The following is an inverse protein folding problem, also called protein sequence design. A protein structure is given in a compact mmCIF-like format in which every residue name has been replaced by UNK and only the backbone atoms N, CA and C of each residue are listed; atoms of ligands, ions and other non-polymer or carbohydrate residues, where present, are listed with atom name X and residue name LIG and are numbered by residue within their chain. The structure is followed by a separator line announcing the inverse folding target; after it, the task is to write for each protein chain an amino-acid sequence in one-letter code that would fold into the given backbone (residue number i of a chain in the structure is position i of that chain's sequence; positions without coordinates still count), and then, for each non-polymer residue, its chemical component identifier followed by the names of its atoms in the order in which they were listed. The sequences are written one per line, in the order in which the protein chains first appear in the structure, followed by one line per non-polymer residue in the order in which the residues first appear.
data_IF_387162542050
#
_entry.id   IF_387162542050
#
_cell.length_a   1.000
_cell.length_b   1.000
_cell.length_c   1.000
_cell.angle_alpha   90.00
_cell.angle_beta   90.00
_cell.angle_gamma   90.00
#
_symmetry.space_group_name_H-M   'P 1'
#
loop_
_entity.id
_entity.type
_entity.pdbx_description
1 polymer ?
#
# COMPACT_ATOMS: atom_id res chain seq x y z
N UNK A 1 12.64 -72.38 -29.16
CA UNK A 1 13.06 -71.00 -29.69
C UNK A 1 12.30 -69.48 -29.15
N UNK A 2 12.42 -69.18 -27.93
CA UNK A 2 11.62 -68.09 -26.72
C UNK A 2 11.78 -66.66 -28.00
N UNK A 3 11.01 -66.10 -28.47
CA UNK A 3 10.81 -65.33 -28.65
C UNK A 3 10.48 -63.72 -27.43
N UNK A 4 11.44 -63.50 -27.27
CA UNK A 4 11.98 -62.62 -26.32
C UNK A 4 10.92 -61.15 -26.91
N UNK A 5 9.79 -60.80 -26.69
CA UNK A 5 8.79 -59.53 -26.97
C UNK A 5 10.04 -58.15 -25.92
N UNK A 6 10.27 -57.33 -27.16
CA UNK A 6 10.97 -56.44 -26.25
C UNK A 6 9.55 -55.04 -25.83
N UNK A 7 9.40 -55.46 -24.37
CA UNK A 7 8.38 -54.28 -24.20
C UNK A 7 9.20 -52.92 -24.20
N UNK A 8 8.66 -51.97 -24.87
CA UNK A 8 8.88 -50.30 -25.18
C UNK A 8 8.44 -50.03 -24.40
N UNK A 9 9.19 -49.80 -23.05
CA UNK A 9 9.10 -48.99 -22.01
C UNK A 9 9.27 -47.43 -22.36
N UNK A 10 7.78 -46.88 -23.41
CA UNK A 10 7.69 -45.43 -23.39
C UNK A 10 7.28 -44.40 -21.64
N UNK A 11 8.29 -43.56 -21.65
CA UNK A 11 7.94 -43.29 -20.28
C UNK A 11 6.63 -42.93 -20.07
N UNK A 12 5.97 -42.91 -18.87
CA UNK A 12 4.05 -42.75 -18.47
C UNK A 12 3.74 -41.50 -18.47
N UNK A 13 3.95 -40.35 -18.86
CA UNK A 13 4.13 -39.42 -19.62
C UNK A 13 3.09 -39.14 -21.03
N UNK A 14 2.89 -40.15 -21.77
CA UNK A 14 2.14 -40.01 -22.87
C UNK A 14 0.75 -41.29 -22.60
N UNK A 15 0.16 -41.47 -21.62
CA UNK A 15 -0.77 -42.42 -21.68
C UNK A 15 -1.83 -41.17 -21.33
N UNK A 16 -2.58 -41.04 -22.58
CA UNK A 16 -4.00 -40.69 -22.83
C UNK A 16 -4.34 -40.08 -21.74
N UNK A 17 -4.61 -40.77 -20.26
CA UNK A 17 -5.24 -40.65 -19.24
C UNK A 17 -4.30 -39.52 -18.36
N UNK A 18 -3.07 -39.19 -18.40
CA UNK A 18 -3.16 -38.11 -17.39
C UNK A 18 -2.68 -36.58 -18.09
N UNK A 19 -2.52 -37.02 -19.62
CA UNK A 19 -2.15 -35.32 -20.38
C UNK A 19 -3.18 -34.14 -20.62
N UNK A 20 -4.50 -34.68 -20.23
CA UNK A 20 -5.79 -33.72 -20.17
C UNK A 20 -5.24 -33.30 -18.62
N UNK A 21 -5.67 -34.03 -17.45
CA UNK A 21 -5.50 -33.37 -16.06
C UNK A 21 -4.12 -32.42 -16.25
N UNK A 22 -3.14 -32.55 -16.50
CA UNK A 22 -2.06 -32.17 -16.46
C UNK A 22 -1.82 -30.96 -17.26
N UNK A 23 -2.86 -31.16 -18.93
CA UNK A 23 -3.09 -29.75 -19.25
C UNK A 23 -3.74 -28.90 -18.46
N UNK A 24 -5.06 -29.24 -18.16
CA UNK A 24 -5.98 -28.33 -17.22
C UNK A 24 -5.44 -27.53 -16.03
N UNK A 25 -4.31 -28.57 -15.39
CA UNK A 25 -3.29 -27.79 -14.05
C UNK A 25 -2.50 -26.43 -14.52
N UNK A 26 -2.01 -26.82 -15.58
CA UNK A 26 -0.91 -26.10 -16.80
C UNK A 26 -1.99 -24.41 -16.64
N UNK A 27 -3.08 -24.76 -17.13
CA UNK A 27 -3.72 -23.71 -17.42
C UNK A 27 -3.77 -23.03 -15.98
N UNK A 28 -5.05 -23.95 -15.57
CA UNK A 28 -5.16 -22.92 -14.37
C UNK A 28 -4.67 -22.80 -13.09
N UNK A 29 -3.46 -22.97 -13.09
CA UNK A 29 -2.65 -22.36 -11.84
C UNK A 29 -1.87 -21.12 -12.06
N UNK A 30 -1.32 -20.89 -13.51
CA UNK A 30 -1.21 -19.77 -13.69
C UNK A 30 -2.45 -18.63 -13.42
N UNK A 31 -3.72 -19.19 -14.07
CA UNK A 31 -4.65 -18.17 -14.14
C UNK A 31 -5.08 -17.97 -12.78
N UNK A 32 -5.25 -18.84 -11.85
CA UNK A 32 -5.70 -18.42 -10.85
C UNK A 32 -4.61 -17.08 -9.85
N UNK A 33 -2.95 -18.15 -10.18
CA UNK A 33 -1.98 -16.89 -9.67
C UNK A 33 -2.26 -15.60 -10.15
N UNK A 34 -2.85 -15.25 -11.51
CA UNK A 34 -3.17 -14.08 -11.82
C UNK A 34 -3.95 -13.74 -11.43
N UNK A 35 -4.86 -14.33 -11.37
CA UNK A 35 -6.63 -13.92 -10.59
C UNK A 35 -6.03 -13.03 -8.90
N UNK A 36 -5.69 -13.59 -7.94
CA UNK A 36 -5.13 -13.61 -6.75
C UNK A 36 -4.28 -12.56 -7.08
N UNK A 37 -3.19 -12.39 -7.61
CA UNK A 37 -2.10 -11.07 -7.19
C UNK A 37 -3.08 -10.22 -8.13
N UNK A 38 -4.19 -10.09 -9.04
CA UNK A 38 -4.69 -8.74 -9.00
C UNK A 38 -6.08 -8.47 -8.12
N UNK A 39 -6.43 -9.56 -7.89
CA UNK A 39 -7.35 -9.26 -6.36
C UNK A 39 -6.53 -8.84 -5.54
N UNK A 40 -5.40 -9.19 -4.66
CA UNK A 40 -4.46 -8.42 -3.55
C UNK A 40 -3.93 -6.99 -4.23
N UNK A 41 -3.40 -6.85 -5.43
CA UNK A 41 -3.27 -6.07 -5.55
C UNK A 41 -4.85 -4.46 -5.30
N UNK A 42 -5.98 -4.97 -5.82
CA UNK A 42 -7.41 -4.17 -5.87
C UNK A 42 -7.62 -4.05 -3.88
N UNK A 43 -7.32 -5.00 -3.11
CA UNK A 43 -7.33 -4.85 -2.06
C UNK A 43 -6.04 -3.84 -1.37
N UNK A 44 -4.75 -4.44 -1.42
CA UNK A 44 -4.15 -3.28 -1.13
C UNK A 44 -4.57 -1.84 -1.44
N UNK A 45 -4.66 -1.12 -2.93
CA UNK A 45 -5.10 -0.08 -3.35
C UNK A 45 -6.19 0.41 -2.07
N UNK A 46 -7.06 -0.31 -2.41
CA UNK A 46 -8.40 -0.20 -1.21
C UNK A 46 -7.32 0.48 0.38
N UNK A 47 -6.70 -0.91 0.82
CA UNK A 47 -6.72 -0.14 2.42
C UNK A 47 -5.28 1.01 1.96
N UNK A 48 -4.50 1.51 1.05
CA UNK A 48 -3.99 2.30 0.90
C UNK A 48 -4.86 3.76 1.06
N UNK A 49 -5.99 3.65 0.31
CA UNK A 49 -6.70 4.79 -0.03
C UNK A 49 -7.08 5.21 1.55
N UNK A 50 -7.88 4.56 2.27
CA UNK A 50 -8.47 4.14 3.18
C UNK A 50 -7.75 4.92 4.37
N UNK A 51 -6.79 4.34 4.24
CA UNK A 51 -5.37 4.64 5.11
C UNK A 51 -4.97 6.32 4.42
N UNK A 52 -5.00 6.59 3.39
CA UNK A 52 -4.25 7.73 2.95
C UNK A 52 -5.46 9.06 3.08
N UNK A 53 -6.94 8.84 3.10
CA UNK A 53 -7.92 9.10 3.61
C UNK A 53 -8.21 9.90 5.33
N UNK A 54 -7.34 8.46 5.85
CA UNK A 54 -7.52 8.96 7.10
C UNK A 54 -6.27 9.85 7.58
N UNK A 55 -4.90 9.81 7.16
CA UNK A 55 -4.40 10.32 7.37
C UNK A 55 -4.23 12.07 6.81
N UNK A 56 -5.11 12.40 5.66
CA UNK A 56 -5.13 13.31 5.53
C UNK A 56 -6.22 14.70 6.50
N UNK A 57 -7.64 13.05 6.98
CA UNK A 57 -8.09 13.91 8.52
C UNK A 57 -7.00 14.12 9.52
N UNK A 58 -6.18 13.21 9.69
CA UNK A 58 -5.21 13.54 11.29
C UNK A 58 -4.48 15.02 10.84
N UNK A 59 -3.80 15.17 9.34
CA UNK A 59 -2.92 16.57 9.05
C UNK A 59 -4.05 17.48 8.87
N UNK A 60 -5.75 17.59 8.73
CA UNK A 60 -6.54 18.81 9.01
C UNK A 60 -6.83 19.20 10.38
N UNK A 61 -7.00 17.78 11.16
CA UNK A 61 -7.29 18.22 12.96
C UNK A 61 -6.21 18.66 13.54
N UNK A 62 -4.69 18.30 13.51
CA UNK A 62 -3.47 19.29 13.68
C UNK A 62 -3.21 20.51 13.06
N UNK A 63 -3.59 20.67 11.70
CA UNK A 63 -3.84 22.08 11.22
C UNK A 63 -4.61 23.00 11.85
N UNK A 64 -5.78 22.40 12.62
CA UNK A 64 -7.02 23.61 13.68
C UNK A 64 -6.46 23.34 14.70
N UNK A 65 -6.02 22.20 15.05
CA UNK A 65 -5.39 22.40 16.62
C UNK A 65 -3.91 23.42 16.73
N UNK A 66 -3.04 23.31 15.82
CA UNK A 66 -2.08 24.45 15.62
C UNK A 66 -3.10 26.06 15.38
N UNK A 67 -3.48 25.87 14.47
CA UNK A 67 -4.00 27.23 14.79
C UNK A 67 -4.96 27.97 15.41
N UNK A 68 -5.98 26.62 16.32
CA UNK A 68 -6.13 27.39 17.60
C UNK A 68 -5.40 27.65 18.59
N UNK A 69 -3.97 27.01 18.96
CA UNK A 69 -3.45 26.84 19.74
C UNK A 69 -2.77 28.56 19.53
N UNK A 70 -2.00 28.60 18.21
CA UNK A 70 -1.42 30.11 17.79
C UNK A 70 -3.03 31.20 18.12
N UNK A 71 -3.82 31.18 18.02
CA UNK A 71 -4.91 31.92 18.49
C UNK A 71 -5.04 32.28 19.50
N UNK A 72 -5.01 31.65 20.67
CA UNK A 72 -5.26 31.37 21.90
C UNK A 72 -4.24 32.78 22.67
N UNK A 73 -2.57 31.93 21.87
CA UNK A 73 -1.24 32.10 21.85
C UNK A 73 -1.62 34.26 22.37
N UNK A 74 -1.80 34.38 20.82
CA UNK A 74 -1.90 36.15 20.28
C UNK A 74 -2.87 36.78 21.33
N UNK A 75 -4.13 35.73 21.56
CA UNK A 75 -4.79 36.39 22.18
C UNK A 75 -4.72 36.61 23.38
N UNK A 76 -3.51 36.06 24.01
CA UNK A 76 -3.20 36.12 25.82
C UNK A 76 -2.11 36.88 25.43
N UNK A 77 -1.55 37.55 24.66
CA UNK A 77 -0.52 38.15 24.37
C UNK A 77 -0.99 39.64 24.53
N UNK A 78 -2.30 39.89 23.32
CA UNK A 78 -2.92 41.25 23.32
C UNK A 78 -3.72 41.60 24.25
N UNK A 79 -4.03 40.65 25.70
CA UNK A 79 -4.91 40.65 26.29
C UNK A 79 -3.81 41.44 27.47
N UNK A 80 -2.90 41.02 27.75
CA UNK A 80 -1.62 41.27 28.63
C UNK A 80 -1.41 42.90 27.89
N UNK A 81 -1.01 42.92 27.21
CA UNK A 81 -0.78 44.01 26.41
C UNK A 81 -1.71 45.59 26.39
N UNK A 82 -2.79 44.90 26.64
CA UNK A 82 -4.07 46.12 26.75
C UNK A 82 -3.97 46.24 28.20
N UNK A 83 -3.99 45.17 29.13
CA UNK A 83 -3.99 45.29 30.32
C UNK A 83 -2.70 46.50 30.91
N UNK A 84 -1.22 46.01 30.07
CA UNK A 84 -0.53 47.17 30.62
C UNK A 84 -0.85 48.59 30.18
N UNK A 85 -1.47 48.71 29.32
CA UNK A 85 -1.75 49.77 28.10
C UNK A 85 -2.52 50.40 29.23
N UNK A 86 -3.31 49.60 29.89
CA UNK A 86 -4.47 50.71 30.66
C UNK A 86 -3.70 50.91 32.05
N UNK A 87 -2.89 50.36 32.73
CA UNK A 87 -1.72 50.27 33.80
C UNK A 87 -0.98 51.65 33.63
N UNK A 88 -0.14 51.94 32.58
CA UNK A 88 0.80 52.79 32.02
C UNK A 88 -0.44 54.01 32.08
N UNK A 89 -1.78 54.35 31.37
CA UNK A 89 -2.42 55.35 31.43
C UNK A 89 -2.87 55.89 33.12
N UNK A 90 -3.76 54.72 33.95
CA UNK A 90 -3.97 55.24 35.01
C UNK A 90 -1.86 55.66 35.88
N UNK A 91 -1.34 55.58 35.61
CA UNK A 91 0.22 55.77 36.66
C UNK A 91 1.39 55.55 35.41
N UNK A 92 1.22 56.89 34.51
CA UNK A 92 2.47 56.79 33.38
C UNK A 92 4.00 57.06 34.27
N UNK A 93 3.95 57.34 35.59
CA UNK A 93 5.85 57.48 35.78
C UNK A 93 5.94 55.84 35.90
N UNK A 94 5.42 54.91 35.85
CA UNK A 94 5.38 53.12 35.50
C UNK A 94 5.90 52.93 34.52
N UNK A 95 6.24 53.74 33.88
CA UNK A 95 6.93 53.41 32.15
C UNK A 95 8.46 53.42 32.15
N UNK A 96 9.24 52.95 33.51
CA UNK A 96 10.59 52.97 33.43
C UNK A 96 10.59 50.99 32.81
N UNK A 97 12.10 50.80 32.84
CA UNK A 97 12.82 49.64 32.03
C UNK A 97 12.50 48.20 33.05
N UNK A 98 12.94 48.68 34.32
CA UNK A 98 12.47 47.72 35.57
C UNK A 98 11.38 47.18 35.30
N UNK A 99 10.15 48.15 35.81
CA UNK A 99 8.53 47.84 35.50
C UNK A 99 8.37 46.92 34.38
N UNK A 100 8.79 47.35 33.71
CA UNK A 100 8.50 46.49 32.09
C UNK A 100 9.12 45.35 32.08
N UNK A 101 9.91 44.85 32.89
CA UNK A 101 10.88 43.76 32.82
C UNK A 101 10.27 42.83 33.93
N UNK A 102 9.92 43.74 35.42
CA UNK A 102 9.00 42.98 36.37
C UNK A 102 7.54 42.56 35.63
N UNK A 103 7.15 43.33 34.73
CA UNK A 103 5.85 43.34 34.28
C UNK A 103 5.56 42.13 33.34
N UNK A 104 6.66 42.39 32.19
CA UNK A 104 6.95 40.80 31.35
C UNK A 104 6.83 39.68 32.43
N UNK A 105 8.02 39.60 32.81
CA UNK A 105 8.05 38.42 33.85
C UNK A 105 6.98 37.86 34.42
N UNK A 106 6.13 38.92 35.28
CA UNK A 106 5.43 38.44 36.13
C UNK A 106 3.69 37.84 34.98
N UNK A 107 3.65 38.53 33.55
CA UNK A 107 2.68 38.28 32.66
C UNK A 107 3.04 37.04 31.69
N UNK A 108 4.80 36.49 31.94
CA UNK A 108 5.09 35.32 30.54
C UNK A 108 5.08 36.22 29.37
N UNK A 109 5.42 37.37 29.39
CA UNK A 109 5.90 38.24 27.80
C UNK A 109 7.34 37.61 27.85
N UNK A 110 8.13 37.62 26.65
CA UNK A 110 9.35 37.43 26.67
C UNK A 110 10.41 39.03 26.38
N UNK A 111 9.34 40.18 25.88
CA UNK A 111 9.60 41.10 25.48
C UNK A 111 8.62 41.93 25.44
N UNK A 112 8.73 43.28 25.92
CA UNK A 112 7.77 44.54 26.13
C UNK A 112 8.16 45.67 25.36
N UNK A 113 8.23 46.64 24.32
CA UNK A 113 8.31 47.67 23.67
C UNK A 113 7.52 48.85 23.44
N UNK A 114 7.62 49.95 24.49
CA UNK A 114 7.21 51.24 24.17
C UNK A 114 7.35 51.86 22.85
N UNK A 115 6.42 52.50 22.17
CA UNK A 115 6.91 53.58 21.35
C UNK A 115 6.05 54.78 21.32
N UNK A 116 7.01 55.45 20.71
CA UNK A 116 6.06 56.91 20.66
C UNK A 116 5.22 57.21 19.36
N UNK A 117 4.11 58.26 19.17
CA UNK A 117 3.97 58.40 18.01
C UNK A 117 4.54 58.43 16.39
N UNK A 118 6.34 58.65 16.71
CA UNK A 118 7.25 58.53 15.57
C UNK A 118 7.60 57.34 15.72
N UNK A 119 7.17 56.39 16.13
CA UNK A 119 7.78 55.13 15.82
C UNK A 119 9.13 54.90 16.87
N UNK A 120 9.60 56.14 17.74
CA UNK A 120 10.94 56.11 18.81
C UNK A 120 10.72 54.99 20.13
N UNK A 121 11.40 54.31 20.35
CA UNK A 121 11.14 53.08 21.52
C UNK A 121 11.56 54.75 22.78
N UNK A 122 10.79 54.49 23.73
CA UNK A 122 10.66 55.31 24.93
C UNK A 122 10.67 54.29 26.07
N UNK A 123 10.66 53.40 26.10
CA UNK A 123 11.11 52.34 26.89
C UNK A 123 11.04 51.07 26.87
N UNK A 124 11.65 49.93 27.34
CA UNK A 124 11.62 48.36 27.16
C UNK A 124 12.28 47.59 27.68
N UNK A 125 11.55 46.51 27.81
CA UNK A 125 11.69 45.10 28.85
C UNK A 125 12.94 44.57 27.86
N UNK A 126 14.46 44.32 28.65
CA UNK A 126 14.95 44.06 28.25
C UNK A 126 15.78 42.52 28.40
N UNK A 127 15.31 41.59 27.52
CA UNK A 127 15.17 40.42 27.89
C UNK A 127 16.21 39.55 27.27
N UNK A 128 16.32 39.38 25.98
CA UNK A 128 17.41 38.98 25.08
C UNK A 128 17.77 40.06 24.22
N UNK A 129 18.97 39.76 24.13
CA UNK A 129 19.63 40.67 22.07
C UNK A 129 19.46 39.80 21.31
N UNK A 130 19.78 38.72 21.00
CA UNK A 130 19.65 38.33 19.52
C UNK A 130 18.19 38.49 18.74
N UNK A 131 17.38 38.17 19.41
CA UNK A 131 15.81 38.45 19.16
C UNK A 131 15.40 39.99 18.68
N UNK A 132 15.86 40.73 19.75
CA UNK A 132 15.58 42.04 19.84
C UNK A 132 15.39 42.83 18.72
N UNK A 133 17.07 42.36 18.15
CA UNK A 133 16.60 43.68 16.61
C UNK A 133 15.81 42.86 15.55
N UNK A 134 15.52 41.78 15.47
CA UNK A 134 14.41 41.27 14.68
C UNK A 134 12.69 41.26 14.73
N UNK A 135 12.65 41.79 16.68
CA UNK A 135 11.48 42.35 16.77
C UNK A 135 11.47 43.61 16.44
N UNK A 136 12.02 44.47 17.30
CA UNK A 136 12.46 46.18 16.43
C UNK A 136 12.12 46.53 15.09
N UNK A 137 12.81 45.38 14.08
CA UNK A 137 11.86 46.00 12.30
C UNK A 137 10.53 45.63 12.51
N UNK A 138 9.89 44.37 13.22
CA UNK A 138 8.79 44.11 12.92
C UNK A 138 8.00 45.09 13.54
N UNK A 139 8.27 45.86 14.67
CA UNK A 139 7.77 46.38 15.23
C UNK A 139 7.72 48.09 14.88
N UNK A 140 8.61 48.71 14.18
CA UNK A 140 8.78 49.23 13.23
C UNK A 140 8.62 49.69 11.73
N UNK A 141 7.57 48.20 11.48
CA UNK A 141 6.51 48.22 10.05
C UNK A 141 5.45 49.38 10.22
N UNK A 142 5.51 49.31 8.46
CA UNK A 142 3.75 50.33 7.69
C UNK A 142 2.66 49.47 8.38
N UNK A 143 2.49 47.91 8.67
CA UNK A 143 1.52 47.48 9.06
C UNK A 143 1.12 47.86 10.41
N UNK A 144 1.89 48.34 11.14
CA UNK A 144 1.54 48.49 12.93
C UNK A 144 0.88 50.14 12.65
N UNK A 145 1.26 51.15 11.84
CA UNK A 145 0.78 52.00 11.75
C UNK A 145 -0.68 52.36 11.93
N UNK A 146 -1.68 51.18 11.49
CA UNK A 146 -3.08 50.88 11.65
C UNK A 146 -3.38 51.40 13.12
N UNK A 147 -2.29 51.00 13.82
CA UNK A 147 -3.02 51.00 15.31
C UNK A 147 -2.83 52.33 15.73
N UNK A 148 -1.97 53.22 15.35
CA UNK A 148 -1.84 54.60 15.81
C UNK A 148 -3.06 55.47 15.03
N UNK A 149 -3.90 54.83 13.81
CA UNK A 149 -5.11 55.71 13.47
C UNK A 149 -6.23 55.04 13.93
N UNK A 150 -6.12 54.01 14.54
CA UNK A 150 -7.43 53.18 14.98
C UNK A 150 -7.18 52.73 16.35
N UNK A 151 -6.66 53.25 17.64
CA UNK A 151 -6.58 53.16 18.93
C UNK A 151 -6.94 52.11 19.28
N UNK A 152 -8.92 51.65 18.68
CA UNK A 152 -9.69 50.56 19.43
C UNK A 152 -8.99 49.45 19.00
N UNK A 153 -8.22 49.13 17.77
CA UNK A 153 -7.64 48.10 17.46
C UNK A 153 -6.23 47.84 17.89
N UNK A 154 -6.25 46.25 18.06
CA UNK A 154 -4.68 45.80 18.15
C UNK A 154 -4.37 44.93 16.63
N UNK A 155 -3.16 44.63 16.67
CA UNK A 155 -2.94 44.19 15.92
C UNK A 155 -1.73 42.97 15.78
N UNK A 156 -2.33 41.43 16.01
CA UNK A 156 -1.34 40.71 15.84
C UNK A 156 -1.11 39.79 14.87
N UNK A 157 0.14 38.95 15.06
CA UNK A 157 0.75 37.62 14.06
C UNK A 157 1.57 37.14 14.93
N UNK A 158 2.00 36.37 14.46
CA UNK A 158 3.27 35.31 14.33
C UNK A 158 4.60 35.59 13.90
N UNK A 159 5.98 35.34 14.33
CA UNK A 159 6.85 35.54 13.42
C UNK A 159 7.92 34.02 13.87
N UNK A 160 8.39 33.40 12.71
CA UNK A 160 9.44 33.02 13.34
C UNK A 160 10.90 33.43 13.30
N UNK A 161 12.00 33.47 14.17
CA UNK A 161 12.86 34.25 14.14
C UNK A 161 13.89 33.09 13.13
N UNK A 162 14.56 33.95 12.44
CA UNK A 162 16.15 33.23 11.67
C UNK A 162 16.74 32.91 12.59
N UNK A 163 17.14 33.30 13.49
CA UNK A 163 18.07 32.67 14.30
C UNK A 163 17.99 31.77 15.03
N UNK A 164 17.26 31.64 16.27
CA UNK A 164 16.66 30.38 17.09
C UNK A 164 15.70 29.17 16.11
N UNK A 165 15.03 29.69 15.16
CA UNK A 165 14.01 28.99 14.22
C UNK A 165 12.95 28.39 15.32
N UNK A 166 12.40 29.84 16.15
CA UNK A 166 11.23 29.52 16.95
C UNK A 166 10.23 30.38 16.76
N UNK A 167 9.12 30.04 16.76
CA UNK A 167 7.62 30.67 16.67
C UNK A 167 7.36 32.14 17.85
N UNK A 168 7.48 33.02 17.33
CA UNK A 168 6.96 34.01 18.52
C UNK A 168 5.84 34.46 18.21
N UNK A 169 4.44 34.83 19.10
CA UNK A 169 3.24 35.36 19.13
C UNK A 169 3.62 37.16 19.59
N UNK A 170 3.07 38.17 18.70
CA UNK A 170 3.61 39.26 19.07
C UNK A 170 2.01 39.74 18.70
N UNK A 171 2.10 40.95 19.44
CA UNK A 171 0.79 41.84 19.55
C UNK A 171 1.11 43.49 19.69
N UNK A 172 0.56 44.49 18.65
CA UNK A 172 0.33 45.97 18.58
C UNK A 172 -0.98 46.21 19.12
N UNK A 173 -0.32 46.85 20.63
CA UNK A 173 -1.91 47.73 21.46
C UNK A 173 -1.82 49.59 21.32
N UNK A 174 -2.55 50.30 20.96
CA UNK A 174 -2.22 51.65 20.86
C UNK A 174 -1.75 52.09 22.67
N UNK A 175 -1.19 53.32 22.85
CA UNK A 175 -1.14 53.23 24.18
C UNK A 175 -2.61 53.88 24.64
N UNK A 176 -2.76 54.36 26.29
CA UNK A 176 -3.82 54.84 26.54
C UNK A 176 -3.40 56.37 27.14
N UNK A 177 -2.23 56.67 27.81
CA UNK A 177 -1.62 57.32 28.65
C UNK A 177 -1.94 58.98 27.59
N UNK A 178 -0.76 58.32 26.24
CA UNK A 178 -0.73 59.84 24.79
C UNK A 178 -0.70 58.88 23.87
N UNK A 179 -0.15 59.28 22.51
CA UNK A 179 -0.16 59.21 21.25
C UNK A 179 1.03 58.09 20.95
N UNK A 180 0.93 56.54 20.62
CA UNK A 180 1.90 55.67 20.72
C UNK A 180 1.06 54.41 20.70
N UNK A 181 2.00 53.69 20.86
CA UNK A 181 2.09 52.12 20.77
C UNK A 181 2.77 51.19 21.48
N UNK A 182 2.69 49.69 22.18
CA UNK A 182 3.01 48.81 22.80
C UNK A 182 3.34 47.77 21.57
N UNK A 183 4.34 47.36 21.76
CA UNK A 183 4.90 46.31 21.03
C UNK A 183 5.12 44.71 22.43
N UNK A 184 3.99 43.87 22.36
CA UNK A 184 4.39 42.57 23.23
C UNK A 184 4.65 41.60 22.53
N UNK A 185 5.70 40.81 22.74
CA UNK A 185 6.08 39.25 22.11
C UNK A 185 6.14 38.51 23.21
N UNK A 186 5.67 37.19 22.81
CA UNK A 186 6.20 35.69 23.39
C UNK A 186 6.47 34.74 22.42
N UNK A 187 7.13 34.08 23.39
CA UNK A 187 7.96 32.63 22.27
C UNK A 187 7.08 31.47 22.68
N UNK A 188 6.92 30.67 22.03
CA UNK A 188 6.08 29.16 21.69
C UNK A 188 6.69 28.54 22.89
N UNK A 189 6.22 28.09 23.87
CA UNK A 189 6.64 27.37 24.95
C UNK A 189 7.00 25.88 24.19
N UNK A 190 7.74 25.76 24.93
CA UNK A 190 8.38 24.44 24.53
C UNK A 190 7.18 23.22 24.78
N UNK A 191 6.29 23.52 25.80
CA UNK A 191 5.26 22.46 26.02
C UNK A 191 4.57 22.23 25.04
N UNK A 192 4.11 23.74 24.22
CA UNK A 192 2.96 23.60 23.14
C UNK A 192 3.92 23.27 21.96
N UNK A 193 4.94 22.96 22.22
CA UNK A 193 5.36 22.44 21.10
C UNK A 193 5.51 20.59 21.20
N UNK A 194 5.76 20.21 22.55
CA UNK A 194 6.06 18.96 22.82
C UNK A 194 4.06 18.83 22.90
N UNK A 195 3.43 19.65 23.09
CA UNK A 195 1.73 19.05 23.24
C UNK A 195 1.48 18.87 22.05
N UNK A 196 1.79 19.44 20.98
CA UNK A 196 1.61 19.75 19.16
C UNK A 196 2.07 17.95 19.09
N UNK A 197 2.84 17.87 19.24
CA UNK A 197 3.82 16.52 18.83
C UNK A 197 3.03 15.34 19.42
N UNK A 198 3.26 15.79 20.52
CA UNK A 198 2.27 14.74 21.34
C UNK A 198 1.22 14.18 20.83
N UNK A 199 0.21 15.65 20.48
CA UNK A 199 -0.97 15.14 19.98
C UNK A 199 -1.31 15.05 18.83
N UNK A 200 -0.25 14.64 17.68
CA UNK A 200 0.21 13.95 16.53
C UNK A 200 0.73 12.66 16.72
N UNK A 201 1.23 12.32 18.11
CA UNK A 201 1.58 11.13 18.04
C UNK A 201 0.38 9.90 18.82
N UNK A 202 -0.36 11.08 18.99
CA UNK A 202 -1.75 10.41 20.16
C UNK A 202 -2.66 9.47 18.41
N UNK A 203 -2.79 10.63 17.71
CA UNK A 203 -3.58 10.39 16.69
C UNK A 203 -3.46 9.09 16.12
N UNK A 204 -1.99 8.59 15.83
CA UNK A 204 -1.31 7.54 14.87
C UNK A 204 -1.92 6.16 16.15
N UNK A 205 -1.64 6.42 17.42
CA UNK A 205 -1.08 5.59 18.49
C UNK A 205 -2.92 4.54 18.72
N UNK A 206 -4.08 5.50 18.10
CA UNK A 206 -5.14 4.09 18.67
C UNK A 206 -5.76 3.86 17.06
N UNK A 207 -4.89 3.69 16.14
CA UNK A 207 -5.02 3.27 14.56
C UNK A 207 -5.07 2.10 14.06
N UNK A 208 -5.72 1.22 14.24
CA UNK A 208 -5.06 -0.08 14.02
C UNK A 208 -4.55 -0.31 12.19
N UNK A 209 -3.01 -0.24 11.67
CA UNK A 209 -2.70 0.20 10.31
C UNK A 209 -2.93 -1.55 9.74
N UNK A 210 -4.17 -2.08 8.63
CA UNK A 210 -4.37 -3.36 8.22
C UNK A 210 -2.91 -3.15 7.61
N UNK A 211 -2.59 -4.40 7.42
CA UNK A 211 -1.76 -5.28 6.59
C UNK A 211 0.06 -4.78 7.32
N UNK A 212 0.10 -4.31 8.53
CA UNK A 212 1.45 -4.37 9.03
C UNK A 212 2.30 -2.43 8.28
N UNK A 213 0.80 -1.80 7.80
CA UNK A 213 1.58 -0.66 7.24
C UNK A 213 2.38 0.46 7.96
N UNK A 214 3.54 1.01 7.55
CA UNK A 214 4.36 2.07 7.52
C UNK A 214 3.67 3.42 7.49
N UNK A 215 3.67 4.12 8.58
CA UNK A 215 2.49 5.26 7.80
C UNK A 215 3.71 6.41 8.29
N UNK A 216 4.09 7.27 7.07
CA UNK A 216 4.62 8.84 8.09
C UNK A 216 3.69 9.99 7.32
N UNK A 217 4.02 10.76 8.30
CA UNK A 217 3.68 12.21 7.31
C UNK A 217 5.05 13.20 7.61
N UNK A 218 5.11 14.02 6.43
CA UNK A 218 6.63 14.58 6.25
C UNK A 218 6.04 16.24 6.00
N UNK A 219 6.89 16.99 6.44
CA UNK A 219 6.83 18.66 6.35
C UNK A 219 8.44 19.15 6.20
N UNK A 220 8.52 19.99 5.21
CA UNK A 220 9.90 20.21 4.95
C UNK A 220 11.34 19.02 4.68
N UNK A 221 10.35 18.03 3.88
CA UNK A 221 11.59 16.74 3.88
C UNK A 221 11.56 15.56 5.19
N UNK A 222 11.31 16.61 6.69
CA UNK A 222 11.69 15.62 7.71
C UNK A 222 9.97 14.84 8.32
N UNK A 223 10.15 14.02 8.57
CA UNK A 223 9.13 12.80 9.21
C UNK A 223 8.83 13.46 10.37
N UNK A 224 7.63 14.30 11.01
CA UNK A 224 6.88 14.65 11.74
C UNK A 224 5.95 13.68 12.76
N UNK A 225 5.92 12.80 12.09
CA UNK A 225 4.91 11.94 12.74
C UNK A 225 5.37 10.35 12.28
N UNK A 226 5.23 9.27 12.89
CA UNK A 226 5.13 7.85 11.97
C UNK A 226 4.73 7.01 13.03
N UNK A 227 3.91 5.40 12.32
CA UNK A 227 3.91 4.82 13.71
C UNK A 227 5.00 3.64 13.83
N UNK A 228 6.19 3.79 13.25
CA UNK A 228 7.37 3.29 13.73
C UNK A 228 7.88 4.54 14.50
N UNK A 229 8.26 4.40 15.52
CA UNK A 229 9.36 5.31 16.35
C UNK A 229 10.62 5.82 15.98
N UNK A 230 11.52 5.12 15.21
CA UNK A 230 12.38 4.98 14.55
C UNK A 230 12.96 5.91 13.11
N UNK A 231 11.45 6.34 12.73
CA UNK A 231 11.23 7.32 11.71
C UNK A 231 11.41 8.66 12.28
N UNK A 232 10.40 8.76 13.41
CA UNK A 232 10.61 10.18 13.60
C UNK A 232 11.44 10.72 13.62
N UNK A 233 11.15 12.79 13.32
CA UNK A 233 12.23 13.59 13.73
C UNK A 233 13.68 13.01 12.39
N UNK A 234 13.64 12.34 11.48
CA UNK A 234 14.63 11.97 10.56
C UNK A 234 14.28 12.54 8.89
N UNK A 235 15.06 13.09 8.39
CA UNK A 235 14.67 13.32 6.92
C UNK A 235 14.62 11.99 6.28
N UNK A 236 13.32 12.43 5.39
CA UNK A 236 13.18 11.67 4.29
C UNK A 236 14.01 10.59 3.71
N UNK A 237 15.09 12.09 3.01
CA UNK A 237 16.01 11.48 2.26
C UNK A 237 17.05 10.26 3.24
N UNK A 238 17.28 10.38 4.09
CA UNK A 238 17.93 9.52 5.20
C UNK A 238 17.44 8.29 5.28
N UNK A 239 16.39 8.35 5.32
CA UNK A 239 15.45 6.86 5.61
C UNK A 239 15.28 6.03 4.48
N UNK A 240 15.35 6.97 2.95
CA UNK A 240 14.99 6.24 1.65
C UNK A 240 15.96 7.03 0.74
N UNK A 241 17.45 6.39 1.24
CA UNK A 241 18.27 7.34 0.22
C UNK A 241 18.34 6.99 -1.31
N UNK A 242 18.01 5.60 -1.11
CA UNK A 242 17.71 5.31 -2.54
C UNK A 242 16.20 5.31 -3.46
N UNK A 243 15.66 6.15 -2.67
CA UNK A 243 13.78 5.83 -3.27
C UNK A 243 13.50 6.19 -4.30
N UNK A 244 14.77 7.46 -4.66
CA UNK A 244 14.33 8.41 -6.01
C UNK A 244 15.12 7.32 -7.04
N UNK A 245 15.79 6.42 -7.02
CA UNK A 245 16.12 5.67 -8.30
C UNK A 245 15.49 4.27 -8.29
N UNK A 246 14.89 4.01 -7.17
CA UNK A 246 13.66 2.75 -6.59
C UNK A 246 12.61 2.32 -6.89
N UNK A 247 12.46 3.17 -6.88
CA UNK A 247 10.83 3.78 -6.98
C UNK A 247 10.16 2.94 -8.71
N UNK A 248 9.54 1.90 -8.74
CA UNK A 248 9.04 1.25 -9.28
C UNK A 248 7.44 1.59 -9.54
N UNK A 249 5.99 2.52 -10.56
CA UNK A 249 5.35 2.89 -10.55
C UNK A 249 4.69 1.11 -10.85
N UNK A 250 4.27 0.75 -10.14
CA UNK A 250 2.90 -0.39 -10.33
C UNK A 250 1.73 -0.05 -11.31
N UNK A 251 1.69 1.27 -11.43
CA UNK A 251 0.42 1.63 -11.97
C UNK A 251 -0.91 2.43 -10.78
N UNK A 252 -1.62 2.96 -11.22
CA UNK A 252 -2.84 3.31 -10.50
C UNK A 252 -2.15 3.82 -9.13
N UNK A 253 -1.19 4.65 -8.85
CA UNK A 253 -0.15 5.21 -8.19
C UNK A 253 0.10 4.48 -6.69
N UNK A 254 0.38 3.67 -7.34
CA UNK A 254 0.82 2.58 -5.94
C UNK A 254 2.42 2.39 -6.89
N UNK A 255 3.11 2.25 -6.04
CA UNK A 255 4.78 2.17 -6.13
C UNK A 255 5.29 1.13 -5.43
N UNK A 256 6.79 0.54 -5.86
CA UNK A 256 6.98 -0.54 -5.18
C UNK A 256 8.34 0.18 -4.73
N UNK A 257 8.72 -0.19 -3.73
CA UNK A 257 10.40 -0.03 -3.34
C UNK A 257 11.35 -1.05 -3.08
N UNK A 258 12.05 -1.52 -2.54
CA UNK A 258 12.91 -1.88 -2.11
C UNK A 258 14.26 -1.33 -1.11
N UNK A 259 13.49 -2.08 0.35
CA UNK A 259 14.15 -1.52 1.51
C UNK A 259 15.00 -2.45 2.51
N UNK A 260 15.97 -2.38 2.67
CA UNK A 260 16.57 -3.56 3.86
C UNK A 260 16.75 -5.05 2.92
N UNK A 261 16.49 -5.16 1.49
CA UNK A 261 16.09 -6.45 1.02
C UNK A 261 15.08 -6.41 0.84
N UNK A 262 13.91 -6.08 1.17
CA UNK A 262 12.39 -6.29 1.55
C UNK A 262 11.82 -5.90 0.42
N UNK A 263 10.71 -5.89 -0.36
CA UNK A 263 10.18 -5.22 -1.41
C UNK A 263 8.78 -5.05 0.05
N UNK A 264 8.43 -3.85 -0.46
CA UNK A 264 7.54 -2.88 -0.33
C UNK A 264 6.70 -2.13 -1.22
N UNK A 265 5.12 -2.20 -0.82
CA UNK A 265 3.95 -1.71 -1.98
C UNK A 265 3.57 0.06 -1.22
N UNK A 266 3.73 0.94 -1.68
CA UNK A 266 2.92 1.97 -1.37
C UNK A 266 2.79 3.05 -1.95
N UNK A 267 1.47 4.29 -1.04
CA UNK A 267 1.49 5.45 -1.97
C UNK A 267 2.14 6.56 -1.40
N UNK A 268 2.27 7.53 -1.78
CA UNK A 268 2.57 8.99 -1.43
C UNK A 268 2.06 10.13 -2.25
N UNK A 269 1.21 10.67 -1.30
CA UNK A 269 0.28 12.01 -1.49
C UNK A 269 0.64 13.06 -1.18
N UNK A 270 1.32 14.45 -2.01
CA UNK A 270 1.04 15.86 -1.70
C UNK A 270 -0.06 16.08 -0.96
N UNK A 271 -0.07 16.58 -0.05
CA UNK A 271 -1.73 17.45 0.69
C UNK A 271 -1.02 18.47 1.34
N UNK A 272 -1.34 19.82 0.72
CA UNK A 272 -1.00 21.14 1.77
C UNK A 272 0.83 20.67 1.43
N UNK A 273 0.79 21.31 2.71
CA UNK A 273 2.48 21.49 2.50
C UNK A 273 3.22 20.03 3.41
N UNK A 274 2.50 19.05 3.21
CA UNK A 274 2.70 17.85 3.73
C UNK A 274 2.83 16.47 2.81
N UNK A 275 3.71 15.65 2.77
CA UNK A 275 3.85 14.89 2.04
C UNK A 275 3.72 13.39 3.35
N UNK A 276 2.49 12.37 2.31
CA UNK A 276 1.89 11.96 3.41
C UNK A 276 2.02 10.48 2.59
N UNK A 277 3.15 9.77 3.43
CA UNK A 277 3.40 7.99 2.73
C UNK A 277 2.96 7.06 3.87
N UNK A 278 2.13 5.96 2.64
CA UNK A 278 2.21 4.78 3.30
C UNK A 278 2.67 3.61 2.49
N UNK A 279 3.19 2.64 3.34
CA UNK A 279 4.21 1.94 2.65
C UNK A 279 3.83 0.34 3.36
N UNK A 280 3.50 -0.78 2.78
CA UNK A 280 3.07 -2.21 3.11
C UNK A 280 4.17 -3.26 2.97
N UNK A 281 4.30 -4.18 3.66
CA UNK A 281 5.45 -4.98 3.14
C UNK A 281 4.52 -6.18 2.33
N UNK A 282 5.58 -6.58 1.14
CA UNK A 282 4.60 -7.48 -0.38
C UNK A 282 4.26 -8.52 0.76
N UNK A 283 5.34 -9.31 2.28
CA UNK A 283 4.83 -10.00 2.63
C UNK A 283 3.14 -10.23 3.14
N UNK A 284 2.68 -9.05 3.64
CA UNK A 284 1.76 -8.65 4.43
C UNK A 284 0.18 -8.67 3.45
N UNK A 285 1.12 -8.06 2.20
CA UNK A 285 -0.11 -7.68 0.93
C UNK A 285 -0.34 -8.87 0.49
N UNK A 286 1.04 -10.12 0.10
CA UNK A 286 0.15 -11.16 -0.57
C UNK A 286 0.55 -12.51 0.08
N UNK A 287 -0.14 -12.14 1.58
CA UNK A 287 -0.08 -12.88 2.42
C UNK A 287 -0.98 -14.39 2.18
N UNK A 288 -2.45 -14.50 1.98
CA UNK A 288 -3.04 -14.95 1.42
C UNK A 288 -2.89 -16.07 0.22
N UNK A 289 -2.39 -15.21 -0.76
CA UNK A 289 -2.10 -15.74 -2.25
C UNK A 289 -1.64 -17.33 -1.86
N UNK A 290 -0.44 -17.29 -0.97
CA UNK A 290 -0.03 -18.89 -1.00
C UNK A 290 -1.04 -19.68 -0.69
N UNK A 291 -2.23 -19.58 0.44
CA UNK A 291 -3.09 -20.24 1.45
C UNK A 291 -4.14 -20.59 0.39
N UNK A 292 -4.26 -20.10 -0.67
CA UNK A 292 -5.43 -19.36 -1.81
C UNK A 292 -4.87 -20.79 -3.14
N UNK A 293 -3.81 -20.37 -3.22
CA UNK A 293 -2.71 -21.03 -4.49
C UNK A 293 -2.92 -22.52 -3.93
N UNK A 294 -2.66 -23.27 -2.65
CA UNK A 294 -3.06 -24.58 -2.30
C UNK A 294 -4.10 -24.60 -2.32
N UNK A 295 -5.13 -24.12 -2.22
CA UNK A 295 -6.24 -24.77 -1.93
C UNK A 295 -6.70 -25.19 -3.42
N UNK A 296 -6.55 -24.15 -4.41
CA UNK A 296 -6.71 -24.75 -5.94
C UNK A 296 -5.64 -25.43 -6.04
N UNK A 297 -4.91 -25.85 -6.12
CA UNK A 297 -3.80 -27.36 -6.12
C UNK A 297 -4.07 -28.46 -5.74
N UNK A 298 -4.68 -28.57 -4.66
CA UNK A 298 -6.16 -29.57 -3.80
C UNK A 298 -7.22 -29.79 -4.71
N UNK A 299 -7.74 -28.57 -5.42
CA UNK A 299 -9.05 -28.92 -5.97
C UNK A 299 -8.68 -29.30 -7.59
N UNK A 300 -7.45 -29.24 -8.05
CA UNK A 300 -6.56 -29.71 -9.38
C UNK A 300 -6.57 -31.31 -8.93
N UNK A 301 -5.71 -31.75 -8.00
CA UNK A 301 -5.73 -32.40 -7.46
C UNK A 301 -6.87 -33.66 -7.56
N UNK A 302 -7.52 -33.28 -6.77
CA UNK A 302 -9.05 -34.34 -6.88
C UNK A 302 -9.60 -34.01 -7.87
N UNK A 303 -9.82 -33.04 -8.66
CA UNK A 303 -10.31 -32.96 -10.26
C UNK A 303 -9.85 -34.04 -11.31
N UNK A 304 -8.34 -34.11 -10.87
CA UNK A 304 -7.45 -34.94 -11.98
C UNK A 304 -8.25 -36.63 -11.43
N UNK A 305 -7.83 -36.85 -9.93
CA UNK A 305 -8.10 -38.08 -9.78
C UNK A 305 -9.68 -38.70 -10.39
N UNK A 306 -10.70 -37.67 -9.98
CA UNK A 306 -11.76 -38.14 -10.22
C UNK A 306 -11.86 -38.32 -11.89
N UNK A 307 -11.46 -37.36 -12.56
CA UNK A 307 -10.98 -37.96 -14.16
C UNK A 307 -10.66 -38.99 -14.41
N UNK A 308 -9.33 -39.44 -13.62
CA UNK A 308 -8.65 -40.32 -13.66
C UNK A 308 -9.68 -41.79 -13.72
N UNK A 309 -10.02 -42.01 -12.64
CA UNK A 309 -11.43 -42.44 -11.85
C UNK A 309 -12.23 -42.67 -13.37
N UNK A 310 -12.78 -41.74 -13.54
CA UNK A 310 -14.22 -41.81 -14.69
C UNK A 310 -13.69 -42.22 -16.01
N UNK A 311 -12.28 -42.23 -16.46
CA UNK A 311 -11.98 -42.82 -17.44
C UNK A 311 -11.45 -44.27 -17.73
N UNK A 312 -10.88 -44.22 -16.63
CA UNK A 312 -10.59 -46.14 -15.71
C UNK A 312 -11.87 -46.86 -15.81
N UNK A 313 -12.92 -46.10 -15.38
CA UNK A 313 -14.66 -46.93 -15.58
C UNK A 313 -14.90 -46.91 -16.81
N UNK A 314 -15.44 -46.20 -17.74
CA UNK A 314 -15.55 -46.10 -19.05
C UNK A 314 -14.77 -46.83 -19.62
N UNK A 315 -13.05 -46.94 -19.75
CA UNK A 315 -12.33 -47.72 -20.58
C UNK A 315 -12.71 -49.23 -20.17
N UNK A 316 -13.15 -49.99 -18.90
CA UNK A 316 -13.21 -51.04 -18.27
C UNK A 316 -14.85 -51.02 -19.22
N UNK A 317 -15.98 -50.82 -18.98
CA UNK A 317 -16.83 -50.79 -19.33
C UNK A 317 -16.60 -51.46 -21.01
N UNK A 318 -15.91 -50.40 -22.11
CA UNK A 318 -15.67 -50.78 -23.26
C UNK A 318 -15.14 -51.46 -23.81
N UNK A 319 -13.77 -52.21 -22.51
CA UNK A 319 -13.19 -53.73 -22.68
C UNK A 319 -14.39 -54.73 -22.38
N UNK A 320 -15.65 -54.29 -21.22
CA UNK A 320 -16.49 -55.74 -21.41
C UNK A 320 -17.22 -55.85 -22.20
N UNK A 321 -17.77 -54.83 -23.13
CA UNK A 321 -18.14 -54.77 -24.18
C UNK A 321 -17.93 -55.33 -25.31
N UNK A 322 -16.30 -55.04 -25.73
CA UNK A 322 -15.67 -55.58 -26.89
C UNK A 322 -15.55 -57.28 -26.40
N UNK A 323 -15.52 -57.29 -25.06
CA UNK A 323 -15.23 -58.92 -24.41
C UNK A 323 -16.37 -59.99 -24.85
N UNK A 324 -17.57 -59.38 -24.37
CA UNK A 324 -18.79 -59.83 -24.88
C UNK A 324 -19.04 -60.43 -26.22
N UNK A 325 -18.42 -59.12 -27.41
CA UNK A 325 -18.57 -59.54 -28.75
C UNK A 325 -18.12 -60.44 -29.37
N UNK A 326 -16.26 -60.22 -28.76
CA UNK A 326 -15.79 -61.69 -29.51
C UNK A 326 -15.82 -62.56 -28.43
N UNK A 327 -17.08 -62.92 -27.51
CA UNK A 327 -17.31 -64.14 -26.97
C UNK A 327 -18.47 -64.82 -28.00
N UNK A 328 -19.47 -63.73 -28.34
CA UNK A 328 -20.50 -64.00 -29.22
C UNK A 328 -20.21 -64.35 -30.56
N UNK A 329 -19.16 -63.42 -31.10
CA UNK A 329 -18.73 -64.12 -32.27
C UNK A 329 -17.83 -65.56 -32.30
N UNK A 330 -16.94 -65.83 -31.01
CA UNK A 330 -16.52 -67.13 -30.76
C UNK A 330 -17.41 -68.26 -30.86
N UNK A 331 -18.59 -68.20 -30.03
CA UNK A 331 -19.53 -68.41 -29.78
C UNK A 331 -20.39 -69.02 -31.19
N UNK A 332 -20.60 -67.94 -32.26
CA UNK A 332 -21.32 -68.31 -33.45
C UNK A 332 -20.52 -68.94 -34.33
N UNK A 333 -18.99 -68.63 -34.37
CA UNK A 333 -17.95 -68.87 -35.15
C UNK A 333 -17.77 -70.79 -34.87
N UNK A 334 -17.99 -71.03 -33.06
CA UNK A 334 -18.17 -72.81 -33.08
C UNK A 334 -19.04 -73.46 -33.40
N UNK A 335 -19.66 -73.07 -34.31
CA UNK A 335 -20.78 -73.70 -35.24
C UNK A 335 -20.42 -73.79 -36.51
N UNK A 336 -19.53 -73.17 -37.19
CA UNK A 336 -18.92 -73.35 -38.85
C UNK A 336 -17.84 -73.88 -38.34
N UNK A 337 -17.40 -74.79 -39.55
CA UNK A 337 -16.31 -75.33 -39.58
C UNK A 337 -14.51 -74.54 -39.79
N UNK A 338 -15.17 -73.21 -40.54
CA UNK A 338 -14.00 -72.81 -40.90
C UNK A 338 -14.53 -70.95 -40.74
N UNK A 339 -13.81 -69.97 -40.25
CA UNK A 339 -14.69 -68.55 -40.11
C UNK A 339 -13.14 -67.63 -40.66
N UNK A 340 -13.78 -66.50 -41.23
CA UNK A 340 -12.40 -65.84 -42.14
C UNK A 340 -13.12 -64.14 -41.40
N UNK A 341 -12.55 -63.26 -41.01
CA UNK A 341 -12.40 -61.96 -41.02
C UNK A 341 -11.88 -61.22 -42.22
N UNK A 342 -12.81 -60.40 -43.29
CA UNK A 342 -12.61 -59.76 -43.79
C UNK A 342 -12.54 -58.32 -43.63
N UNK A 343 -11.57 -57.69 -43.62
CA UNK A 343 -11.43 -56.16 -43.75
C UNK A 343 -11.12 -55.64 -44.83
N UNK A 344 -12.84 -54.94 -45.09
CA UNK A 344 -12.96 -54.27 -46.14
C UNK A 344 -12.32 -53.44 -46.78
N UNK A 345 -12.11 -52.47 -46.31
CA UNK A 345 -10.98 -51.38 -46.03
C UNK A 345 -9.60 -51.53 -46.63
N UNK A 346 -8.57 -52.29 -45.82
CA UNK A 346 -7.39 -52.81 -46.22
C UNK A 346 -7.56 -54.09 -47.35
N UNK A 347 -8.84 -54.61 -47.10
CA UNK A 347 -9.39 -55.93 -48.32
C UNK A 347 -7.80 -57.08 -47.74
N UNK A 348 -7.59 -57.09 -45.91
CA UNK A 348 -6.72 -58.46 -45.86
C UNK A 348 -7.40 -59.34 -45.65
N UNK A 349 -7.71 -60.73 -45.17
CA UNK A 349 -8.24 -61.70 -45.01
C UNK A 349 -7.91 -61.83 -43.61
N UNK A 350 -8.23 -62.29 -42.78
CA UNK A 350 -7.61 -63.29 -41.39
C UNK A 350 -8.41 -64.22 -40.89
N UNK A 351 -7.79 -65.05 -40.65
CA UNK A 351 -8.70 -66.94 -40.07
C UNK A 351 -9.00 -66.74 -38.93
N UNK A 352 -9.90 -66.33 -38.61
CA UNK A 352 -10.33 -67.02 -37.19
C UNK A 352 -10.45 -68.12 -36.71
N UNK A 353 -10.97 -68.73 -37.30
CA UNK A 353 -10.96 -70.30 -37.24
C UNK A 353 -10.61 -71.30 -37.83
N UNK A 354 -9.91 -72.71 -38.02
CA UNK A 354 -10.37 -73.53 -38.67
C UNK A 354 -10.10 -74.73 -37.99
N UNK A 355 -10.75 -75.91 -38.64
CA UNK A 355 -10.61 -77.22 -38.29
C UNK A 355 -9.64 -77.68 -38.06
N UNK A 356 -9.41 -78.78 -37.01
CA UNK A 356 -8.31 -79.29 -36.59
C UNK A 356 -7.76 -80.27 -37.57
N UNK A 357 -6.52 -79.93 -37.48
CA UNK A 357 -5.80 -80.21 -39.13
C UNK A 357 -5.65 -80.02 -40.55
N UNK A 358 -6.63 -78.69 -40.25
CA UNK A 358 -6.06 -78.14 -42.05
C UNK A 358 -5.45 -76.93 -41.57
N UNK A 359 -4.26 -76.68 -42.58
CA UNK A 359 -3.60 -75.53 -42.64
C UNK A 359 -3.76 -74.97 -44.33
N UNK A 360 -4.24 -73.43 -43.69
CA UNK A 360 -4.68 -73.31 -45.05
C UNK A 360 -3.57 -72.03 -45.09
N UNK A 361 -2.71 -72.26 -46.23
CA UNK A 361 -1.35 -71.58 -46.40
C UNK A 361 -2.18 -70.06 -47.50
N UNK A 362 -2.35 -69.10 -46.70
CA UNK A 362 -2.60 -67.97 -47.07
C UNK A 362 -1.63 -66.70 -47.69
N UNK A 363 -1.38 -66.45 -48.91
CA UNK A 363 -0.02 -66.05 -48.99
C UNK A 363 0.13 -64.52 -48.42
N UNK A 364 0.95 -64.12 -48.04
CA UNK A 364 0.46 -62.27 -47.50
C UNK A 364 0.83 -61.26 -48.77
N UNK A 365 -0.06 -60.52 -48.72
CA UNK A 365 -0.63 -59.68 -49.46
C UNK A 365 -1.43 -60.13 -50.73
N UNK A 366 -2.19 -61.28 -50.46
CA UNK A 366 -3.38 -61.82 -51.12
C UNK A 366 -4.53 -60.79 -51.32
N UNK A 367 -5.08 -60.31 -51.75
CA UNK A 367 -6.34 -59.58 -51.69
C UNK A 367 -7.59 -60.30 -51.19
N UNK A 368 -7.86 -60.49 -50.07
CA UNK A 368 -8.77 -61.60 -49.24
C UNK A 368 -9.88 -61.29 -50.38
N UNK A 369 -10.50 -60.30 -50.70
CA UNK A 369 -12.06 -60.35 -51.24
C UNK A 369 -11.77 -61.94 -52.70
N UNK A 370 -10.68 -61.00 -53.61
CA UNK A 370 -10.47 -62.03 -55.18
C UNK A 370 -10.14 -63.52 -54.54
N UNK A 371 -9.72 -63.33 -53.08
CA UNK A 371 -9.22 -64.80 -52.89
C UNK A 371 -10.75 -65.94 -52.45
N UNK A 372 -11.25 -65.47 -51.54
CA UNK A 372 -12.92 -65.75 -51.22
C UNK A 372 -13.39 -66.04 -52.62
N UNK A 373 -14.05 -64.88 -53.69
CA UNK A 373 -14.16 -65.17 -54.57
C UNK A 373 -13.99 -66.51 -55.59
N UNK A 374 -12.24 -66.73 -55.60
CA UNK A 374 -11.67 -68.31 -55.88
C UNK A 374 -12.39 -69.36 -55.22
N UNK A 375 -12.19 -69.28 -54.20
CA UNK A 375 -12.86 -70.47 -53.14
C UNK A 375 -14.13 -70.69 -53.53
N UNK A 376 -14.95 -69.86 -53.55
CA UNK A 376 -16.51 -69.92 -53.70
C UNK A 376 -16.74 -70.69 -54.98
N UNK A 377 -15.79 -70.27 -56.08
CA UNK A 377 -16.61 -70.52 -57.57
C UNK A 377 -15.09 -72.38 -57.90
N UNK A 378 -14.68 -72.03 -56.97
CA UNK A 378 -13.63 -73.69 -57.06
C UNK A 378 -14.61 -74.69 -56.69
#
# INVERSE_FOLDING_TARGET
MKVRTRENKFPLLLDNKFFIPILLALIILPTAFLIFTHQDKVYLRRVAQETMYFLKQQVLRYDHFESRNAALDMTQVTNRAKILAQSLQDKPERMTQAYLEDYAYAQRLDGIMVFDAQKQIEASSFIDKGIYDEMLKIAQTDLISSVLKFPMRSYMDQFISKEDNIVYSYTVVARQDKPGYIFAYRKESTQAADDSQSYMDGLFGSYGFELGGSVMIVKDGRVITSNYKKFKNKYLDDLLPEAKDKLHDEGNNIYSITYNGQVYYGVFEQFKDYLLVVFFPEKAVFANRFRDMVYVMLICIIAALLLIYLHTRSSQEHYKQLRKQYATIRAISSIFVTVFALNLRTKQLEVLQLPEGVELDIPKGTDGVKWLDQMIHA
#
